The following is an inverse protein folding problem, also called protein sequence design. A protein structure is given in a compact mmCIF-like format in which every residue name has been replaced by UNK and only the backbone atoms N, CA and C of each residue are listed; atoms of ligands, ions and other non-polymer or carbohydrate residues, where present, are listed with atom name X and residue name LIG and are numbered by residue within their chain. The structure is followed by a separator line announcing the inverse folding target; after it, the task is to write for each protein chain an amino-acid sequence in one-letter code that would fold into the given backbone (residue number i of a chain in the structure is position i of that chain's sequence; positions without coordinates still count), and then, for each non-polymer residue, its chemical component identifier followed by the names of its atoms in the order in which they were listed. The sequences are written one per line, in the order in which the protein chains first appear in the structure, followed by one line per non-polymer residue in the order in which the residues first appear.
data_IF_767726592043
#
_entry.id   IF_767726592043
#
_cell.length_a   1.000
_cell.length_b   1.000
_cell.length_c   1.000
_cell.angle_alpha   90.00
_cell.angle_beta   90.00
_cell.angle_gamma   90.00
#
_symmetry.space_group_name_H-M   'P 1'
#
loop_
_entity.id
_entity.type
_entity.pdbx_description
1 polymer ?
#
# COMPACT_ATOMS: atom_id res chain seq x y z
N UNK A 1 12.94 -4.34 27.68
CA UNK A 1 11.54 -4.90 27.91
C UNK A 1 10.41 -4.08 29.14
N UNK A 2 10.88 -3.58 29.62
CA UNK A 2 10.10 -3.05 30.71
C UNK A 2 9.07 -2.15 30.38
N UNK A 3 9.20 -1.37 29.37
CA UNK A 3 8.01 -0.07 28.07
C UNK A 3 6.97 -1.54 27.50
N UNK A 4 7.64 -2.67 27.81
CA UNK A 4 6.25 -3.27 26.35
C UNK A 4 5.30 -4.22 27.22
N UNK A 5 4.17 -4.17 27.24
CA UNK A 5 3.33 -5.03 27.96
C UNK A 5 2.36 -5.53 27.24
N UNK A 6 2.36 -6.93 27.44
CA UNK A 6 1.31 -7.70 26.47
C UNK A 6 0.07 -7.38 27.01
N UNK A 7 -1.46 -7.17 26.53
CA UNK A 7 -2.49 -6.68 26.93
C UNK A 7 -3.33 -7.83 25.98
N UNK A 8 -3.39 -9.03 25.59
CA UNK A 8 -4.04 -9.66 25.00
C UNK A 8 -3.38 -11.03 24.52
N UNK A 9 -3.77 -11.74 23.98
CA UNK A 9 -2.78 -12.87 23.61
C UNK A 9 -2.68 -12.40 21.56
N UNK A 10 -3.26 -11.58 21.43
CA UNK A 10 -2.52 -10.56 20.36
C UNK A 10 -2.65 -9.12 20.03
N UNK A 11 -2.18 -8.75 21.25
CA UNK A 11 -1.22 -7.52 21.17
C UNK A 11 -0.91 -7.28 22.49
N UNK A 12 0.26 -6.12 22.02
CA UNK A 12 1.06 -5.55 23.06
C UNK A 12 1.72 -4.08 23.11
N UNK A 13 1.30 -3.43 24.27
CA UNK A 13 1.59 -2.07 24.58
C UNK A 13 2.99 -1.37 24.35
N UNK A 14 3.24 -0.55 23.44
CA UNK A 14 4.68 -0.07 23.59
C UNK A 14 4.00 1.29 24.49
N UNK A 15 4.89 1.26 25.96
CA UNK A 15 4.51 2.07 27.04
C UNK A 15 4.98 3.82 26.49
N UNK A 16 4.08 4.94 26.43
CA UNK A 16 4.83 6.23 26.53
C UNK A 16 6.54 5.83 27.20
N UNK A 17 7.22 6.84 27.01
CA UNK A 17 8.60 6.65 27.10
C UNK A 17 9.81 5.78 26.98
N UNK A 18 9.12 5.37 26.22
CA UNK A 18 10.46 4.01 25.10
C UNK A 18 10.63 4.72 24.79
N UNK A 19 10.85 6.21 23.85
CA UNK A 19 11.29 6.48 23.34
C UNK A 19 10.93 8.19 23.84
N UNK A 20 12.18 9.10 23.77
CA UNK A 20 11.60 10.28 24.31
C UNK A 20 10.20 11.38 24.02
N UNK A 21 9.73 12.09 24.57
CA UNK A 21 8.69 12.95 23.06
C UNK A 21 6.97 12.02 22.85
N UNK A 22 7.12 11.26 23.08
CA UNK A 22 5.60 10.20 22.89
C UNK A 22 4.65 10.84 23.34
N UNK A 23 3.93 11.27 22.76
CA UNK A 23 2.78 11.78 23.33
C UNK A 23 1.29 10.60 23.19
N UNK A 24 1.58 9.47 22.93
CA UNK A 24 0.48 8.40 22.83
C UNK A 24 1.47 7.35 22.93
N UNK A 25 0.57 6.25 23.70
CA UNK A 25 1.33 4.69 23.41
C UNK A 25 1.58 3.84 22.09
N UNK A 26 1.98 2.96 21.46
CA UNK A 26 1.90 2.49 20.80
C UNK A 26 1.67 0.90 21.09
N UNK A 27 0.71 0.55 19.91
CA UNK A 27 0.25 -0.73 20.13
C UNK A 27 0.89 -1.71 18.92
N UNK A 28 0.91 -2.78 19.33
CA UNK A 28 1.48 -3.93 18.37
C UNK A 28 0.53 -5.12 18.22
N UNK A 29 -0.52 -5.54 17.35
CA UNK A 29 -1.25 -6.29 16.89
C UNK A 29 -0.15 -7.85 16.31
N UNK A 30 -0.52 -8.64 16.85
CA UNK A 30 0.70 -9.84 16.69
C UNK A 30 0.83 -10.91 17.84
N UNK A 31 0.64 -12.25 16.81
CA UNK A 31 0.17 -13.61 17.61
C UNK A 31 1.36 -14.06 18.26
N UNK A 32 1.37 -15.33 18.73
CA UNK A 32 2.32 -16.13 19.03
C UNK A 32 3.22 -16.51 17.92
N UNK A 33 2.93 -16.54 16.80
CA UNK A 33 4.06 -17.08 15.66
C UNK A 33 4.38 -16.42 14.94
N UNK A 34 4.50 -14.69 14.92
CA UNK A 34 4.72 -13.93 14.46
C UNK A 34 5.40 -12.99 15.48
N UNK A 35 5.32 -12.82 16.19
CA UNK A 35 6.05 -11.77 17.78
C UNK A 35 7.40 -11.94 17.91
N UNK A 36 8.09 -13.34 17.51
CA UNK A 36 9.46 -13.48 17.32
C UNK A 36 10.35 -12.60 16.49
N UNK A 37 9.57 -12.50 15.50
CA UNK A 37 10.16 -11.83 14.11
C UNK A 37 10.23 -10.25 15.05
N UNK A 38 9.31 -9.75 14.96
CA UNK A 38 9.05 -8.07 15.76
C UNK A 38 9.76 -7.82 16.60
N UNK A 39 10.11 -8.61 17.71
CA UNK A 39 10.75 -8.24 18.93
C UNK A 39 12.03 -8.76 19.17
N UNK A 40 13.10 -9.96 18.19
CA UNK A 40 14.40 -9.99 18.23
C UNK A 40 14.89 -9.17 17.56
N UNK A 41 14.46 -8.65 16.50
CA UNK A 41 14.64 -7.75 15.61
C UNK A 41 15.13 -6.30 16.54
N UNK A 42 14.46 -5.79 17.69
CA UNK A 42 14.31 -4.97 18.38
C UNK A 42 15.48 -5.17 19.58
N UNK A 43 15.32 -6.69 19.47
CA UNK A 43 16.58 -6.96 20.89
C UNK A 43 17.88 -7.16 19.96
N UNK A 44 17.89 -7.43 18.71
CA UNK A 44 19.21 -7.53 18.26
C UNK A 44 19.76 -5.64 17.89
N UNK A 45 18.83 -5.15 17.61
CA UNK A 45 19.29 -3.43 17.98
C UNK A 45 19.87 -3.15 18.72
N UNK A 46 19.36 -3.37 19.86
CA UNK A 46 19.67 -2.79 21.62
C UNK A 46 20.89 -3.64 21.63
N UNK A 47 21.46 -4.73 21.47
CA UNK A 47 22.96 -5.59 20.98
C UNK A 47 24.23 -4.69 20.33
N UNK A 48 23.50 -4.54 19.14
CA UNK A 48 24.15 -3.84 18.04
C UNK A 48 24.38 -2.38 18.21
N UNK A 49 23.82 -1.85 19.25
CA UNK A 49 23.80 0.03 19.33
C UNK A 49 23.53 0.38 17.69
N UNK A 50 23.89 1.59 18.24
CA UNK A 50 23.99 2.60 16.56
C UNK A 50 24.62 2.36 15.08
N UNK A 51 25.08 1.13 15.46
CA UNK A 51 26.25 0.80 14.60
C UNK A 51 24.99 0.54 13.27
N UNK A 52 24.84 0.87 12.43
CA UNK A 52 23.90 0.72 10.84
C UNK A 52 23.01 -0.46 10.68
N UNK A 53 22.20 -0.17 9.69
CA UNK A 53 20.91 -0.83 9.52
C UNK A 53 19.69 0.59 9.97
N UNK A 54 18.49 -0.46 9.83
CA UNK A 54 17.47 0.34 9.55
C UNK A 54 16.71 0.37 11.32
N UNK A 55 16.15 1.34 11.97
CA UNK A 55 15.54 1.64 13.08
C UNK A 55 14.28 -0.17 13.13
N UNK A 56 14.58 -0.56 14.34
CA UNK A 56 13.46 -1.61 14.42
C UNK A 56 12.05 -1.16 14.30
N UNK A 57 11.17 -1.57 13.63
CA UNK A 57 9.49 -1.63 13.52
C UNK A 57 8.71 -1.08 14.93
N UNK A 58 9.38 -1.78 15.67
CA UNK A 58 8.65 -0.97 17.38
C UNK A 58 9.30 0.52 17.79
N UNK A 59 10.75 0.19 17.59
CA UNK A 59 11.18 2.02 17.54
C UNK A 59 10.59 2.99 16.59
N UNK A 60 10.40 2.42 15.31
CA UNK A 60 9.51 3.75 14.27
C UNK A 60 8.47 3.55 14.58
N UNK A 61 7.51 2.69 15.08
CA UNK A 61 6.20 3.01 15.62
C UNK A 61 6.30 4.01 16.94
N UNK A 62 6.77 4.14 18.10
CA UNK A 62 7.41 4.80 19.03
C UNK A 62 7.63 6.16 18.82
N UNK A 63 8.70 6.47 17.46
CA UNK A 63 9.21 7.47 16.97
C UNK A 63 7.61 8.37 16.42
N UNK A 64 6.75 7.44 15.80
CA UNK A 64 5.13 8.11 15.31
C UNK A 64 5.08 8.30 16.35
N UNK A 65 4.58 7.60 17.45
CA UNK A 65 3.81 8.08 18.66
C UNK A 65 4.25 9.15 18.89
N UNK A 66 5.71 10.17 18.93
CA UNK A 66 5.92 11.24 19.35
C UNK A 66 5.59 12.40 18.35
N UNK A 67 4.74 12.26 17.42
CA UNK A 67 5.04 13.16 16.13
C UNK A 67 3.24 13.71 17.01
N UNK A 68 3.86 15.45 16.57
CA UNK A 68 2.55 16.38 16.86
C UNK A 68 1.31 16.21 16.48
N UNK A 69 0.21 16.18 17.08
CA UNK A 69 -1.01 16.16 16.68
C UNK A 69 -2.01 14.64 16.55
N UNK A 70 -0.32 13.36 16.61
CA UNK A 70 -0.92 12.58 16.63
C UNK A 70 -2.43 12.19 17.96
N UNK A 71 -2.99 11.38 17.39
CA UNK A 71 -4.12 10.79 18.30
C UNK A 71 -4.57 9.46 18.61
N UNK A 72 -5.12 9.60 19.97
CA UNK A 72 -4.72 8.23 20.29
C UNK A 72 -3.75 7.09 20.80
N UNK A 73 -3.15 6.62 19.43
CA UNK A 73 -2.51 5.25 19.59
C UNK A 73 -1.22 5.32 18.50
N UNK A 74 -0.20 5.04 18.02
CA UNK A 74 0.46 4.97 16.83
C UNK A 74 0.69 3.18 16.98
N UNK A 75 -0.37 2.59 15.62
CA UNK A 75 -0.45 1.50 15.94
C UNK A 75 0.22 0.80 14.49
N UNK A 76 0.82 -0.70 14.88
CA UNK A 76 1.79 -1.35 14.38
C UNK A 76 0.66 -2.45 13.90
N UNK A 77 0.49 -2.88 12.77
CA UNK A 77 -0.37 -4.34 12.19
C UNK A 77 0.46 -5.61 12.37
N UNK A 78 0.06 -6.90 12.27
CA UNK A 78 0.55 -8.15 12.07
C UNK A 78 2.06 -8.29 11.42
N UNK A 79 2.00 -7.94 10.26
CA UNK A 79 2.95 -7.53 9.04
C UNK A 79 3.89 -6.76 9.33
N UNK A 80 3.88 -5.87 10.92
CA UNK A 80 4.70 -4.55 10.86
C UNK A 80 6.45 -5.21 10.36
N UNK A 81 7.04 -3.90 10.07
CA UNK A 81 8.54 -4.36 9.72
C UNK A 81 9.16 -2.95 9.24
N UNK A 82 10.54 -2.64 9.89
CA UNK A 82 11.73 -1.73 9.43
C UNK A 82 10.83 -1.09 8.03
N UNK A 83 10.49 0.37 8.10
CA UNK A 83 10.30 1.38 6.63
C UNK A 83 11.15 2.50 6.82
N UNK A 84 10.82 3.62 5.98
CA UNK A 84 11.64 4.78 6.02
C UNK A 84 10.62 5.65 7.13
N UNK A 85 11.36 5.82 8.27
CA UNK A 85 10.71 6.79 9.08
C UNK A 85 9.42 5.81 10.18
N UNK A 86 8.41 5.76 9.23
CA UNK A 86 7.78 5.22 9.57
C UNK A 86 7.69 3.81 9.51
N UNK A 87 7.33 2.66 10.25
CA UNK A 87 7.18 1.08 9.49
C UNK A 87 6.05 0.72 9.22
N UNK A 88 6.53 -0.03 7.96
CA UNK A 88 5.74 -1.04 7.11
C UNK A 88 4.44 -1.17 7.61
N UNK A 89 3.15 -1.34 7.44
CA UNK A 89 2.11 -1.64 8.54
C UNK A 89 1.89 -0.49 9.55
N UNK A 90 2.78 0.39 9.77
CA UNK A 90 2.20 1.54 10.71
C UNK A 90 0.83 2.19 10.24
N UNK A 91 -0.06 2.61 11.20
CA UNK A 91 -1.08 3.41 11.07
C UNK A 91 -1.10 4.28 12.67
N UNK A 92 -1.25 5.83 11.54
CA UNK A 92 -1.41 6.49 12.26
C UNK A 92 -2.27 7.84 12.32
N UNK A 93 -3.18 8.33 13.10
CA UNK A 93 -3.65 8.94 12.81
C UNK A 93 -3.55 10.72 13.25
N UNK A 94 -3.92 11.67 12.67
CA UNK A 94 -3.90 12.73 13.10
C UNK A 94 -4.60 13.96 12.92
N UNK A 95 -4.99 14.76 14.04
CA UNK A 95 -5.93 15.86 14.49
C UNK A 95 -5.60 16.70 13.39
N UNK A 96 -6.61 17.25 12.65
CA UNK A 96 -6.33 18.20 11.19
C UNK A 96 -6.71 19.68 12.18
N UNK A 97 -7.17 19.66 13.47
CA UNK A 97 -8.15 20.64 13.65
C UNK A 97 -7.06 21.52 14.72
N UNK A 98 -5.89 20.44 15.09
CA UNK A 98 -4.44 20.57 15.61
C UNK A 98 -3.30 21.38 14.90
N UNK A 99 -3.13 22.96 14.87
CA UNK A 99 -1.99 23.59 13.87
C UNK A 99 -0.49 23.00 14.56
N UNK A 100 -0.41 21.93 15.18
CA UNK A 100 1.07 21.40 15.33
C UNK A 100 0.86 20.17 14.38
N UNK A 101 -0.35 19.24 13.53
CA UNK A 101 -0.41 18.39 13.16
C UNK A 101 0.16 17.83 12.23
N UNK A 102 0.63 16.95 12.14
CA UNK A 102 2.06 16.75 10.52
C UNK A 102 1.35 15.96 9.79
N UNK A 103 1.94 16.01 8.21
CA UNK A 103 1.50 14.76 7.60
C UNK A 103 2.90 14.69 6.77
N UNK A 104 3.12 13.58 7.12
CA UNK A 104 4.47 12.96 6.78
C UNK A 104 4.68 12.20 5.36
N UNK A 105 5.31 12.25 4.48
CA UNK A 105 5.37 11.32 3.31
C UNK A 105 6.34 10.04 3.76
N UNK A 106 6.98 10.25 4.79
CA UNK A 106 7.23 8.62 5.19
C UNK A 106 6.24 7.31 5.93
N UNK A 107 5.06 8.36 6.41
CA UNK A 107 4.08 7.60 6.72
C UNK A 107 3.27 7.11 5.39
N UNK A 108 3.06 7.77 4.74
CA UNK A 108 2.25 6.86 3.38
C UNK A 108 3.20 6.10 2.27
N UNK A 109 4.58 6.40 2.40
CA UNK A 109 5.09 5.58 1.44
C UNK A 109 5.59 6.44 0.41
N UNK A 110 6.55 5.43 -0.33
CA UNK A 110 7.15 6.24 -1.35
C UNK A 110 6.20 6.28 -2.82
N UNK A 111 5.66 4.26 -2.91
CA UNK A 111 4.63 4.08 -3.93
C UNK A 111 3.75 4.30 -3.63
N UNK A 112 3.23 6.23 -3.76
CA UNK A 112 1.61 6.21 -3.41
C UNK A 112 0.40 5.41 -3.75
N UNK A 113 -0.15 4.97 -3.20
CA UNK A 113 -1.59 4.46 -3.38
C UNK A 113 -1.05 3.03 -4.14
N UNK A 114 0.40 2.34 -3.95
CA UNK A 114 0.46 1.38 -3.66
C UNK A 114 -0.89 -0.02 -3.47
N UNK A 115 -1.49 -0.52 -4.31
CA UNK A 115 -2.79 -1.21 -4.06
C UNK A 115 -3.16 -2.06 -4.97
N UNK A 116 -4.56 -2.88 -4.25
CA UNK A 116 -4.81 -4.11 -5.01
C UNK A 116 -6.12 -3.99 -5.31
N UNK A 117 -5.97 -4.29 -6.80
CA UNK A 117 -8.05 -4.63 -7.18
C UNK A 117 -7.98 -6.10 -7.81
N UNK A 118 -9.08 -6.80 -7.15
CA UNK A 118 -9.60 -8.18 -7.76
C UNK A 118 -10.90 -7.78 -8.60
N UNK A 119 -10.49 -8.87 -9.70
CA UNK A 119 -11.54 -8.34 -10.80
C UNK A 119 -12.16 -10.26 -10.70
N UNK A 120 -13.39 -10.06 -10.43
CA UNK A 120 -13.94 -11.53 -10.14
C UNK A 120 -14.40 -11.71 -11.78
N UNK A 121 -14.32 -13.27 -11.80
CA UNK A 121 -15.01 -13.88 -13.34
C UNK A 121 -16.15 -14.76 -12.95
N UNK A 122 -16.87 -15.21 -14.34
CA UNK A 122 -17.94 -16.22 -14.05
C UNK A 122 -17.34 -17.49 -14.62
N UNK A 123 -15.49 -17.26 -14.42
CA UNK A 123 -15.72 -18.76 -15.16
C UNK A 123 -14.94 -19.99 -13.62
N UNK A 124 -14.75 -21.34 -13.88
CA UNK A 124 -14.23 -21.89 -12.40
C UNK A 124 -12.67 -22.80 -13.32
N UNK A 125 -11.89 -23.02 -12.35
CA UNK A 125 -10.53 -23.73 -12.66
C UNK A 125 -10.86 -24.80 -13.63
N UNK A 126 -12.00 -25.25 -13.83
CA UNK A 126 -12.01 -26.17 -15.23
C UNK A 126 -12.04 -25.66 -16.25
N UNK A 127 -12.40 -24.37 -16.25
CA UNK A 127 -12.32 -23.59 -17.33
C UNK A 127 -11.19 -23.13 -18.15
N UNK A 128 -10.44 -22.61 -17.21
CA UNK A 128 -9.26 -21.91 -17.18
C UNK A 128 -7.86 -22.99 -17.50
N UNK A 129 -7.63 -24.45 -16.29
CA UNK A 129 -7.19 -25.40 -16.65
C UNK A 129 -6.51 -25.69 -18.17
N UNK A 130 -7.22 -25.71 -18.79
CA UNK A 130 -6.80 -26.74 -20.14
C UNK A 130 -5.68 -25.24 -21.13
N UNK A 131 -6.32 -24.16 -20.60
CA UNK A 131 -6.04 -22.99 -21.72
C UNK A 131 -4.83 -22.19 -20.28
N UNK A 132 -4.21 -23.07 -19.16
CA UNK A 132 -3.28 -21.96 -18.24
C UNK A 132 -1.93 -21.50 -19.25
N UNK A 133 -1.07 -21.67 -19.48
CA UNK A 133 -0.03 -21.50 -20.21
C UNK A 133 -0.27 -20.40 -21.18
N UNK A 134 -1.51 -20.67 -21.79
CA UNK A 134 -1.86 -19.93 -23.18
C UNK A 134 -2.18 -18.66 -22.14
N UNK A 135 -3.23 -18.27 -21.17
CA UNK A 135 -3.56 -17.26 -20.59
C UNK A 135 -2.36 -16.55 -19.81
N UNK A 136 -1.40 -17.25 -19.23
CA UNK A 136 -0.34 -16.15 -18.68
C UNK A 136 0.40 -15.81 -19.93
N UNK A 137 0.65 -16.28 -20.77
CA UNK A 137 1.51 -16.04 -21.97
C UNK A 137 0.64 -14.81 -22.06
N UNK A 138 -0.46 -14.71 -22.83
CA UNK A 138 -1.57 -13.32 -23.01
C UNK A 138 -1.20 -12.28 -22.21
N UNK A 139 -1.82 -12.74 -20.81
CA UNK A 139 -1.07 -11.62 -20.03
C UNK A 139 0.23 -11.00 -20.06
N UNK A 140 1.59 -11.60 -19.83
CA UNK A 140 2.40 -11.24 -19.88
C UNK A 140 2.63 -10.60 -21.05
N UNK A 141 2.14 -10.64 -22.59
CA UNK A 141 2.46 -10.08 -23.52
C UNK A 141 1.56 -8.92 -23.64
N UNK A 142 0.39 -8.45 -23.22
CA UNK A 142 -0.71 -7.70 -22.94
C UNK A 142 -0.37 -6.40 -21.70
N UNK A 143 0.44 -7.36 -20.66
CA UNK A 143 0.74 -6.15 -19.24
C UNK A 143 2.34 -6.12 -19.38
N UNK A 144 2.89 -5.14 -19.47
CA UNK A 144 4.12 -4.83 -19.23
C UNK A 144 4.66 -4.98 -18.06
N UNK A 145 5.29 -5.31 -18.10
CA UNK A 145 6.44 -5.77 -16.39
C UNK A 145 8.01 -5.31 -16.54
N UNK A 146 8.30 -4.90 -15.44
CA UNK A 146 9.69 -4.58 -15.15
C UNK A 146 10.22 -3.63 -15.07
N UNK A 147 11.42 -2.97 -14.64
CA UNK A 147 11.75 -1.84 -14.32
C UNK A 147 12.09 -1.14 -15.91
N UNK A 148 11.58 -0.06 -15.84
CA UNK A 148 12.25 0.51 -17.53
C UNK A 148 11.40 0.23 -18.15
N UNK A 149 10.32 -0.74 -18.15
CA UNK A 149 8.92 -0.85 -19.44
C UNK A 149 8.23 0.24 -19.59
N UNK A 150 7.93 0.04 -20.76
CA UNK A 150 7.28 1.29 -21.61
C UNK A 150 5.59 0.92 -21.37
N UNK A 151 4.80 2.09 -21.10
CA UNK A 151 3.48 1.71 -21.07
C UNK A 151 2.97 1.27 -22.28
N UNK A 152 1.65 0.44 -22.67
CA UNK A 152 0.79 0.58 -23.93
C UNK A 152 -0.20 1.24 -23.95
N UNK A 153 -0.13 2.16 -22.91
CA UNK A 153 -1.55 3.32 -23.06
C UNK A 153 -0.46 4.48 -23.52
N UNK A 154 -0.95 4.93 -25.33
CA UNK A 154 -0.29 6.70 -25.12
C UNK A 154 -0.44 7.13 -24.85
N UNK A 155 0.37 7.98 -24.31
CA UNK A 155 -0.21 9.33 -23.18
C UNK A 155 0.77 10.68 -23.64
N UNK A 156 0.51 11.32 -23.53
CA UNK A 156 0.66 12.85 -23.58
C UNK A 156 1.30 13.72 -22.30
N UNK A 157 2.02 14.39 -22.22
CA UNK A 157 1.97 15.36 -21.18
C UNK A 157 0.67 16.02 -20.58
N UNK A 158 -0.17 16.28 -21.59
CA UNK A 158 -1.88 16.37 -21.14
C UNK A 158 -2.66 15.46 -20.34
N UNK A 159 -2.45 14.13 -21.32
CA UNK A 159 -2.65 13.25 -20.60
C UNK A 159 -3.04 12.91 -19.48
N UNK A 160 -1.44 12.69 -19.13
CA UNK A 160 -0.64 12.65 -17.50
C UNK A 160 -1.47 13.56 -16.60
N UNK A 161 -1.68 14.87 -16.83
CA UNK A 161 -2.07 16.11 -16.39
C UNK A 161 -3.87 15.45 -15.95
N UNK A 162 -4.24 15.74 -17.02
CA UNK A 162 -5.92 15.14 -16.55
C UNK A 162 -6.35 13.74 -15.78
N UNK A 163 -5.48 12.85 -16.19
CA UNK A 163 -5.20 11.56 -15.41
C UNK A 163 -4.78 11.87 -13.81
N UNK A 164 -4.24 12.41 -13.61
CA UNK A 164 -4.10 13.25 -12.18
C UNK A 164 -4.63 13.86 -11.97
N UNK A 165 -5.57 14.78 -12.33
CA UNK A 165 -7.11 14.90 -11.74
C UNK A 165 -8.33 14.60 -11.88
N UNK A 166 -7.92 13.62 -12.64
CA UNK A 166 -9.63 12.74 -13.14
C UNK A 166 -9.29 11.54 -12.52
N UNK A 167 -8.19 10.73 -12.74
CA UNK A 167 -8.13 9.67 -11.76
C UNK A 167 -9.04 8.38 -12.88
N UNK A 168 -10.17 7.72 -12.36
CA UNK A 168 -10.89 6.58 -13.03
C UNK A 168 -11.84 7.32 -14.34
N UNK A 169 -12.00 8.71 -13.84
CA UNK A 169 -12.93 9.66 -14.65
C UNK A 169 -12.19 9.52 -16.11
N UNK A 170 -10.62 9.88 -16.05
CA UNK A 170 -9.93 9.74 -17.26
C UNK A 170 -9.93 8.52 -18.09
N UNK A 171 -9.82 7.36 -17.22
CA UNK A 171 -9.54 6.43 -17.67
C UNK A 171 -10.84 5.86 -18.86
N UNK A 172 -12.35 5.89 -18.03
CA UNK A 172 -13.35 5.63 -18.40
C UNK A 172 -13.68 6.40 -19.46
N UNK A 173 -13.02 7.84 -19.66
CA UNK A 173 -13.32 9.26 -20.76
C UNK A 173 -12.27 8.15 -21.95
N UNK A 174 -11.42 8.54 -21.84
CA UNK A 174 -10.24 7.56 -22.94
C UNK A 174 -10.44 5.63 -23.43
N UNK A 175 -11.69 5.31 -22.60
CA UNK A 175 -11.85 3.77 -23.28
C UNK A 175 -11.46 2.35 -22.30
N UNK A 176 -10.43 3.07 -21.40
CA UNK A 176 -10.13 1.93 -20.65
C UNK A 176 -10.51 1.47 -19.61
N UNK A 177 -12.14 1.60 -18.74
CA UNK A 177 -13.04 1.25 -18.01
C UNK A 177 -14.29 1.36 -18.32
N UNK A 178 -14.90 0.47 -17.61
CA UNK A 178 -16.38 0.45 -17.57
C UNK A 178 -17.11 2.15 -16.34
N UNK A 179 -18.19 2.20 -16.80
CA UNK A 179 -18.78 3.06 -15.63
C UNK A 179 -19.24 2.24 -14.42
N UNK A 180 -19.02 1.50 -14.00
CA UNK A 180 -19.52 0.78 -12.86
C UNK A 180 -18.05 0.07 -12.52
N UNK A 181 -16.88 0.31 -12.87
CA UNK A 181 -15.28 -0.21 -12.49
C UNK A 181 -15.20 0.69 -11.22
N UNK A 182 -15.93 2.14 -11.33
CA UNK A 182 -15.52 3.39 -10.78
C UNK A 182 -16.41 2.89 -9.51
N UNK A 183 -17.45 2.38 -9.32
CA UNK A 183 -18.25 2.00 -7.85
C UNK A 183 -17.50 0.85 -7.22
N UNK A 184 -16.77 0.36 -7.76
CA UNK A 184 -16.31 -1.01 -6.96
C UNK A 184 -14.32 -0.35 -6.58
N UNK A 185 -14.00 0.50 -6.64
CA UNK A 185 -12.77 1.41 -6.15
C UNK A 185 -13.37 2.35 -5.11
N UNK A 186 -11.72 2.51 -3.95
CA UNK A 186 -11.98 3.33 -3.04
C UNK A 186 -12.00 4.64 -3.94
N UNK A 187 -12.50 5.67 -3.06
CA UNK A 187 -12.53 6.94 -3.50
C UNK A 187 -13.21 6.72 -4.80
N UNK A 188 -14.05 5.77 -5.12
CA UNK A 188 -14.46 6.24 -6.25
C UNK A 188 -13.61 6.11 -8.01
N UNK A 189 -12.29 5.80 -7.18
CA UNK A 189 -10.74 5.75 -8.21
C UNK A 189 -10.70 7.27 -8.60
N UNK A 190 -11.16 8.17 -7.97
CA UNK A 190 -10.24 9.89 -7.52
C UNK A 190 -10.75 10.34 -6.46
N UNK A 191 -9.37 10.75 -6.26
CA UNK A 191 -9.19 11.97 -5.20
C UNK A 191 -9.61 13.55 -5.45
N UNK A 192 -11.02 14.09 -4.81
CA UNK A 192 -11.76 15.57 -6.05
C UNK A 192 -10.53 16.59 -5.65
N UNK A 193 -9.47 16.67 -4.33
CA UNK A 193 -8.58 17.66 -4.15
C UNK A 193 -7.38 17.70 -5.12
N UNK A 194 -7.09 16.45 -5.80
CA UNK A 194 -5.76 16.03 -6.35
C UNK A 194 -6.00 17.71 -7.46
N UNK A 195 -4.16 18.16 -7.51
CA UNK A 195 -3.77 19.18 -8.21
C UNK A 195 -2.73 18.97 -8.67
N UNK A 196 -2.35 19.30 -10.40
CA UNK A 196 -1.47 18.27 -11.12
C UNK A 196 -0.04 19.46 -11.20
N UNK A 197 -0.16 20.70 -10.52
CA UNK A 197 0.45 21.89 -10.58
C UNK A 197 1.18 21.67 -9.36
N UNK A 198 0.94 21.00 -8.45
CA UNK A 198 1.78 20.41 -7.05
C UNK A 198 2.56 19.43 -7.53
N UNK A 199 2.48 18.01 -8.44
CA UNK A 199 3.67 17.41 -9.16
C UNK A 199 4.51 18.23 -9.62
N UNK A 200 5.95 17.94 -9.59
CA UNK A 200 7.18 17.86 -9.95
C UNK A 200 7.35 17.71 -11.70
N UNK A 201 7.79 18.38 -12.30
CA UNK A 201 8.21 18.32 -13.86
C UNK A 201 9.04 16.80 -13.46
N UNK A 202 9.94 17.22 -12.75
CA UNK A 202 10.65 15.57 -12.97
C UNK A 202 9.85 14.02 -12.41
N UNK A 203 8.63 14.19 -11.46
CA UNK A 203 7.96 13.34 -11.37
C UNK A 203 6.82 12.73 -12.02
N UNK A 204 6.07 13.97 -13.28
CA UNK A 204 5.53 13.79 -14.82
C UNK A 204 6.39 13.01 -15.55
N UNK A 205 7.40 13.34 -15.85
CA UNK A 205 8.35 13.04 -16.39
C UNK A 205 9.00 11.29 -16.60
N UNK A 206 8.87 10.91 -15.19
CA UNK A 206 9.28 9.46 -14.80
C UNK A 206 8.29 9.04 -15.16
N UNK A 207 7.13 9.15 -14.87
CA UNK A 207 5.55 8.58 -14.64
C UNK A 207 5.02 8.40 -16.06
N UNK A 208 5.35 9.32 -16.77
CA UNK A 208 4.75 9.65 -18.53
C UNK A 208 4.89 8.20 -19.13
N UNK A 209 6.08 7.67 -19.02
CA UNK A 209 6.36 6.55 -19.85
C UNK A 209 6.19 4.98 -19.32
N UNK A 210 5.36 5.25 -17.96
CA UNK A 210 4.99 4.04 -17.14
C UNK A 210 3.72 3.74 -17.18
N UNK A 211 3.19 4.28 -17.57
CA UNK A 211 1.72 4.57 -17.33
C UNK A 211 1.20 2.96 -18.54
N UNK A 212 0.09 2.42 -17.37
CA UNK A 212 -0.37 1.06 -17.60
C UNK A 212 0.43 -0.17 -17.90
N UNK A 213 1.69 0.07 -16.97
CA UNK A 213 2.86 -1.01 -16.93
C UNK A 213 2.45 -1.46 -15.35
N UNK A 214 2.83 -2.53 -14.81
CA UNK A 214 3.10 -3.41 -13.59
C UNK A 214 3.91 -2.83 -12.77
N UNK A 215 5.11 -2.61 -13.41
CA UNK A 215 6.64 -2.44 -12.78
C UNK A 215 7.57 -3.76 -12.10
N UNK A 216 7.86 -3.84 -11.21
CA UNK A 216 9.02 -4.16 -10.59
C UNK A 216 8.73 -4.56 -8.65
N UNK A 217 9.54 -5.43 -8.01
CA UNK A 217 9.23 -5.56 -7.20
C UNK A 217 8.25 -6.31 -6.53
N UNK A 218 7.23 -6.01 -5.68
CA UNK A 218 5.92 -6.91 -5.14
C UNK A 218 5.09 -6.94 -6.11
N UNK A 219 4.66 -6.28 -7.14
CA UNK A 219 3.97 -5.89 -8.03
C UNK A 219 3.44 -6.86 -9.19
N UNK A 220 2.08 -7.81 -9.19
CA UNK A 220 1.98 -8.84 -9.82
C UNK A 220 0.38 -8.73 -10.70
N UNK A 221 0.19 -9.58 -11.56
CA UNK A 221 -0.90 -9.96 -11.99
C UNK A 221 -1.05 -11.15 -11.80
N UNK A 222 -1.91 -11.64 -11.18
CA UNK A 222 -2.09 -13.19 -10.61
C UNK A 222 -3.77 -13.68 -11.12
N UNK A 223 -3.65 -14.81 -11.88
CA UNK A 223 -4.87 -15.59 -11.92
C UNK A 223 -5.14 -16.33 -11.06
N UNK A 224 -6.00 -15.90 -9.86
CA UNK A 224 -6.05 -17.04 -8.63
C UNK A 224 -7.81 -17.88 -8.67
N UNK A 225 -7.39 -18.64 -8.19
CA UNK A 225 -8.69 -19.99 -7.60
C UNK A 225 -9.28 -19.53 -6.16
N UNK A 226 -10.46 -19.10 -5.88
CA UNK A 226 -11.24 -19.11 -4.44
C UNK A 226 -11.15 -21.11 -4.19
N UNK A 227 -10.04 -21.13 -3.24
CA UNK A 227 -10.19 -22.22 -2.93
C UNK A 227 -11.00 -22.62 -1.57
N UNK A 228 -11.12 -21.63 -0.52
CA UNK A 228 -12.12 -21.78 0.31
C UNK A 228 -12.95 -20.19 0.73
N UNK A 229 -14.57 -20.63 1.48
CA UNK A 229 -15.14 -19.24 1.78
C UNK A 229 -15.16 -19.71 2.62
N UNK A 230 -14.89 -18.56 3.61
CA UNK A 230 -15.00 -18.47 5.70
C UNK A 230 -16.33 -17.63 5.79
N UNK A 231 -16.77 -16.94 5.21
CA UNK A 231 -18.15 -16.17 4.94
C UNK A 231 -19.43 -15.64 3.72
N UNK A 232 -19.75 -16.68 4.01
CA UNK A 232 -20.42 -17.01 2.35
C UNK A 232 -21.49 -16.32 2.18
N UNK A 233 -21.80 -15.21 3.87
CA UNK A 233 -22.98 -14.25 3.10
C UNK A 233 -21.90 -12.78 1.92
N UNK A 234 -21.26 -12.64 3.32
CA UNK A 234 -19.85 -11.66 2.66
C UNK A 234 -19.20 -12.02 1.02
N UNK A 235 -19.20 -12.94 1.38
CA UNK A 235 -18.28 -13.94 -0.86
C UNK A 235 -19.72 -13.58 -1.95
N UNK A 236 -20.66 -13.91 -1.02
CA UNK A 236 -21.82 -14.02 -2.34
C UNK A 236 -22.29 -12.16 -2.98
N UNK A 237 -21.57 -11.22 -1.72
CA UNK A 237 -21.91 -9.64 -2.00
C UNK A 237 -20.52 -9.65 -2.70
N UNK A 238 -19.98 -9.85 -2.62
CA UNK A 238 -18.54 -9.49 -3.46
C UNK A 238 -18.70 -10.16 -4.98
N UNK A 239 -19.59 -11.09 -5.10
CA UNK A 239 -19.84 -11.95 -6.24
C UNK A 239 -19.06 -13.11 -6.35
N UNK A 240 -18.53 -13.52 -5.64
CA UNK A 240 -17.73 -14.89 -5.03
C UNK A 240 -18.88 -16.23 -4.56
N UNK A 241 -19.28 -16.27 -5.64
CA UNK A 241 -20.83 -17.07 -5.13
C UNK A 241 -20.22 -18.93 -5.28
N UNK A 242 -18.88 -19.39 -5.31
CA UNK A 242 -18.44 -20.81 -5.29
C UNK A 242 -17.24 -21.23 -5.41
N UNK A 243 -16.46 -21.94 -4.29
CA UNK A 243 -15.13 -22.46 -4.48
C UNK A 243 -14.83 -23.08 -5.65
N UNK A 244 -14.12 -22.93 -6.38
CA UNK A 244 -13.00 -23.11 -7.59
C UNK A 244 -13.76 -22.24 -8.36
N UNK A 245 -14.24 -21.21 -8.36
CA UNK A 245 -14.27 -19.61 -9.13
C UNK A 245 -13.07 -18.88 -9.53
N UNK A 246 -12.73 -18.23 -10.54
CA UNK A 246 -11.49 -17.89 -11.08
C UNK A 246 -11.71 -16.27 -10.93
N UNK A 247 -10.91 -15.66 -10.49
CA UNK A 247 -10.42 -14.43 -10.08
C UNK A 247 -8.71 -13.62 -10.56
N UNK A 248 -8.87 -12.25 -10.81
CA UNK A 248 -7.57 -11.84 -11.19
C UNK A 248 -7.38 -10.74 -10.35
N UNK A 249 -6.19 -10.72 -9.75
CA UNK A 249 -5.62 -10.37 -8.46
C UNK A 249 -4.39 -9.18 -9.45
N UNK A 250 -4.67 -8.20 -9.27
CA UNK A 250 -3.28 -7.10 -9.83
C UNK A 250 -3.08 -5.96 -8.75
N UNK A 251 -1.51 -6.28 -8.63
CA UNK A 251 -0.86 -5.37 -7.45
C UNK A 251 0.05 -4.33 -8.20
N UNK A 252 -0.32 -3.04 -7.93
CA UNK A 252 0.63 -2.34 -8.52
C UNK A 252 0.31 -0.88 -7.74
N UNK A 253 0.95 0.04 -8.45
CA UNK A 253 0.85 1.38 -7.68
C UNK A 253 1.19 2.64 -8.44
N UNK A 254 1.41 4.28 -7.96
CA UNK A 254 1.95 5.00 -8.83
C UNK A 254 3.27 4.55 -9.32
N UNK A 255 4.21 4.13 -9.15
CA UNK A 255 4.77 3.73 -10.87
C UNK A 255 5.74 4.47 -9.93
N UNK A 256 7.05 5.28 -10.57
CA UNK A 256 8.04 6.25 -10.58
C UNK A 256 7.11 7.68 -10.38
N UNK A 257 5.98 7.90 -10.67
CA UNK A 257 5.61 8.93 -10.64
C UNK A 257 5.30 9.58 -9.01
N UNK A 258 4.85 8.23 -8.21
CA UNK A 258 4.60 8.49 -6.49
C UNK A 258 5.61 8.45 -5.65
N UNK A 259 6.47 7.23 -6.38
CA UNK A 259 8.18 7.23 -5.60
C UNK A 259 9.00 9.07 -5.76
N UNK A 260 8.72 9.73 -6.91
CA UNK A 260 8.99 11.01 -6.97
C UNK A 260 8.69 12.05 -6.24
N UNK A 261 7.49 11.82 -5.96
CA UNK A 261 6.74 12.65 -5.07
C UNK A 261 7.07 12.43 -3.47
N UNK A 262 6.87 11.81 -3.48
CA UNK A 262 7.49 10.97 -1.97
C UNK A 262 8.88 11.23 -1.28
N UNK A 263 9.70 11.30 -2.05
CA UNK A 263 11.18 11.27 -2.30
C UNK A 263 11.41 13.24 -2.54
N UNK A 264 10.31 14.19 -2.36
CA UNK A 264 10.97 15.28 -2.00
C UNK A 264 11.44 15.37 -1.04
N UNK A 265 12.64 15.86 -0.80
CA UNK A 265 13.14 16.24 0.25
C UNK A 265 12.45 17.56 1.22
N UNK A 266 11.56 17.20 1.81
CA UNK A 266 10.87 18.65 2.57
C UNK A 266 12.40 19.28 3.38
N UNK A 267 13.09 19.85 2.82
CA UNK A 267 14.02 20.90 3.22
C UNK A 267 13.56 22.23 2.66
N UNK A 268 13.13 22.98 4.06
CA UNK A 268 13.17 24.52 3.99
C UNK A 268 12.27 24.78 2.52
#
# INVERSE_FOLDING_TARGET
MSYIRQLSPVSYEVKQGFVPGMHVPGIVYVNDALKGLIFEELQQAVQRGDHGGFLPAVKQLANVAALPGIVQRSIALPDVHSGYGFAIGNVAAFDMDNPEAVVSPGGVGFDINCGVRLIRTNLTEADVGPVREQLAQALFDHIPVGVGSQGIIPTTAKDMEAALELGMDWSMREGYAWAEDKEHCEEYGRMLNADPRHVSSRAKKRGLPQMGTLGAGNHYAEVQVVDEVFDPVAARRMGIDTKGQVVVMIHSGSRGLGHQVGWMRLWG
#
